data_IF_337854862123
#
_entry.id   IF_337854862123
#
_cell.length_a   1.000
_cell.length_b   1.000
_cell.length_c   1.000
_cell.angle_alpha   90.00
_cell.angle_beta   90.00
_cell.angle_gamma   90.00
#
_symmetry.space_group_name_H-M   'P 1'
#
loop_
_entity.id
_entity.type
_entity.pdbx_description
1 polymer ?
#
# COMPACT_ATOMS: atom_id res chain seq x y z
N UNK A 1 -6.00 -1.39 -10.05
CA UNK A 1 -4.67 -1.76 -11.37
C UNK A 1 -3.91 -3.26 -11.02
N UNK A 2 -3.40 -3.44 -12.06
CA UNK A 2 -2.56 -4.55 -11.49
C UNK A 2 -1.34 -4.00 -11.77
N UNK A 3 -0.47 -4.42 -10.90
CA UNK A 3 1.35 -4.43 -10.61
C UNK A 3 2.34 -5.42 -11.56
N UNK A 4 1.52 -6.14 -12.24
CA UNK A 4 1.98 -6.52 -13.19
C UNK A 4 1.94 -5.59 -14.80
N UNK A 5 1.16 -4.56 -14.83
CA UNK A 5 1.21 -3.70 -15.73
C UNK A 5 2.08 -2.65 -15.21
N UNK A 6 2.82 -2.47 -14.09
CA UNK A 6 3.95 -1.37 -14.01
C UNK A 6 5.56 -1.63 -14.62
N UNK A 7 5.89 -0.75 -15.10
CA UNK A 7 7.53 -0.86 -15.59
C UNK A 7 7.76 -1.06 -13.59
N UNK A 8 9.63 -1.48 -13.79
CA UNK A 8 10.24 -1.69 -12.41
C UNK A 8 10.65 -0.88 -11.82
N UNK A 9 10.99 0.40 -12.17
CA UNK A 9 11.12 1.73 -12.04
C UNK A 9 9.78 2.39 -11.44
N UNK A 10 8.46 1.90 -11.78
CA UNK A 10 7.64 2.44 -10.86
C UNK A 10 6.64 1.89 -9.84
N UNK A 11 7.53 0.02 -9.50
CA UNK A 11 7.68 -0.58 -8.43
C UNK A 11 8.01 -0.38 -7.53
N UNK A 12 9.93 0.07 -7.95
CA UNK A 12 10.11 0.33 -7.02
C UNK A 12 10.35 2.12 -6.37
N UNK A 13 9.42 3.01 -7.30
CA UNK A 13 9.40 4.26 -6.50
C UNK A 13 8.15 4.01 -5.89
N UNK A 14 7.01 2.92 -5.73
CA UNK A 14 5.85 2.77 -5.18
C UNK A 14 6.67 2.33 -4.03
N UNK A 15 7.40 1.60 -3.63
CA UNK A 15 7.89 0.67 -2.45
C UNK A 15 8.83 1.71 -1.74
N UNK A 16 9.49 2.76 -2.57
CA UNK A 16 10.07 4.01 -1.44
C UNK A 16 9.30 4.66 -1.22
N UNK A 17 7.73 5.14 -1.60
CA UNK A 17 7.36 5.38 -1.23
C UNK A 17 6.13 5.00 0.24
N UNK A 18 6.53 3.73 0.06
CA UNK A 18 5.44 3.04 1.23
C UNK A 18 6.40 2.95 2.48
N UNK A 19 8.12 2.27 1.89
CA UNK A 19 8.73 2.44 3.00
C UNK A 19 8.85 3.88 3.78
N UNK A 20 8.98 4.85 3.33
CA UNK A 20 8.60 6.23 3.63
C UNK A 20 7.98 6.72 4.78
N UNK A 21 6.55 6.26 4.21
CA UNK A 21 5.38 6.54 4.45
C UNK A 21 4.90 5.84 5.77
N UNK A 22 5.86 4.43 5.75
CA UNK A 22 5.29 3.58 7.05
C UNK A 22 6.40 3.68 8.40
N UNK A 23 7.43 4.16 7.95
CA UNK A 23 8.64 4.41 8.76
C UNK A 23 8.47 5.51 9.56
N UNK A 24 7.60 6.45 9.02
CA UNK A 24 7.25 8.00 9.66
C UNK A 24 5.98 8.16 10.07
N UNK A 25 5.00 7.01 9.98
CA UNK A 25 3.94 7.02 10.89
C UNK A 25 2.82 7.55 10.11
N UNK A 26 3.11 7.71 8.60
CA UNK A 26 2.06 8.79 7.58
C UNK A 26 1.13 7.71 6.92
N UNK A 27 -0.17 7.82 7.30
CA UNK A 27 -0.99 7.01 7.04
C UNK A 27 -1.13 7.10 5.49
N UNK A 28 -1.20 5.87 4.76
CA UNK A 28 -1.28 5.48 3.74
C UNK A 28 -2.45 5.26 2.69
N UNK A 29 -3.45 6.03 2.44
CA UNK A 29 -4.64 6.72 1.49
C UNK A 29 -5.28 7.50 1.90
N UNK A 30 -6.79 7.94 1.69
CA UNK A 30 -7.33 8.70 1.43
C UNK A 30 -8.94 8.10 2.83
N UNK A 31 -8.26 9.02 3.98
CA UNK A 31 -8.91 8.21 5.05
C UNK A 31 -10.23 8.95 4.94
N UNK A 32 -9.68 10.39 4.76
CA UNK A 32 -10.43 11.65 4.99
C UNK A 32 -10.72 12.48 3.81
N UNK A 33 -11.86 12.06 2.87
CA UNK A 33 -12.00 13.53 1.78
C UNK A 33 -12.60 12.55 0.94
N UNK A 34 -14.27 13.22 0.74
CA UNK A 34 -15.08 13.73 -0.27
C UNK A 34 -15.49 12.13 -1.10
N UNK A 35 -16.22 11.05 -0.85
CA UNK A 35 -17.58 10.07 -1.69
C UNK A 35 -17.61 8.73 -0.54
N UNK A 36 -19.20 8.84 -0.45
CA UNK A 36 -19.32 7.81 0.29
C UNK A 36 -19.98 6.52 -0.49
N UNK A 37 -19.56 6.57 -1.59
CA UNK A 37 -19.77 5.24 -2.48
C UNK A 37 -18.25 4.72 -2.65
N UNK A 38 -17.83 4.32 -1.71
CA UNK A 38 -16.54 3.06 -0.93
C UNK A 38 -15.63 2.76 -1.68
N UNK A 39 -15.10 2.97 -3.51
CA UNK A 39 -14.12 2.82 -3.95
C UNK A 39 -12.85 3.08 -3.21
N UNK A 40 -12.90 3.38 -2.08
CA UNK A 40 -11.31 4.33 -2.18
C UNK A 40 -10.83 2.57 -0.85
N UNK A 41 -11.26 2.02 0.11
CA UNK A 41 -10.59 1.20 0.92
C UNK A 41 -10.41 -0.05 -0.34
N UNK A 42 -10.42 -0.03 -1.38
CA UNK A 42 -9.63 -1.03 -2.49
C UNK A 42 -8.39 -0.32 -2.28
N UNK A 43 -8.47 1.00 -2.94
CA UNK A 43 -6.54 1.71 -3.10
C UNK A 43 -5.86 1.14 -1.72
N UNK A 44 -6.54 1.67 -0.41
CA UNK A 44 -5.29 1.17 1.07
C UNK A 44 -5.29 -0.48 0.78
N UNK A 45 -6.08 -1.59 0.49
CA UNK A 45 -5.76 -2.41 0.20
C UNK A 45 -4.89 -3.27 -1.03
N UNK A 46 -4.82 -2.64 -1.96
CA UNK A 46 -4.21 -2.53 -3.08
C UNK A 46 -2.83 -2.23 -2.47
N UNK A 47 -2.64 -1.24 -1.91
CA UNK A 47 -1.34 -0.46 -1.52
C UNK A 47 -0.58 -1.61 -0.36
N UNK A 48 -1.30 -2.05 0.74
CA UNK A 48 -0.96 -2.71 1.75
C UNK A 48 -0.87 -4.26 1.44
N UNK A 49 -1.17 -4.59 -0.09
CA UNK A 49 -0.84 -6.12 -0.64
C UNK A 49 0.33 -6.11 -1.22
N UNK A 50 0.65 -4.49 -1.82
CA UNK A 50 1.92 -4.59 -2.42
C UNK A 50 2.76 -4.37 -1.52
N UNK A 51 2.84 -3.53 -0.21
CA UNK A 51 3.95 -3.74 0.48
C UNK A 51 4.30 -5.19 1.18
N UNK A 52 3.39 -5.95 1.02
CA UNK A 52 3.39 -7.58 1.29
C UNK A 52 4.24 -8.25 0.40
N UNK A 53 3.87 -8.63 -1.26
CA UNK A 53 4.37 -8.86 -1.66
C UNK A 53 5.67 -8.51 -2.36
N UNK A 54 6.67 -6.85 -1.24
CA UNK A 54 7.90 -6.54 -1.77
C UNK A 54 8.20 -6.58 -0.27
N UNK A 55 7.75 -7.11 0.21
CA UNK A 55 8.05 -7.63 1.86
C UNK A 55 8.78 -6.58 2.90
N UNK A 56 8.16 -5.05 2.59
CA UNK A 56 8.32 -3.87 3.38
C UNK A 56 8.01 -4.28 4.75
N UNK A 57 8.57 -3.64 5.92
CA UNK A 57 8.32 -3.61 7.15
C UNK A 57 7.25 -2.28 7.14
N UNK A 58 5.85 -2.19 7.92
CA UNK A 58 5.44 -3.53 9.28
C UNK A 58 4.70 -4.56 8.56
N UNK A 59 4.28 -5.06 7.17
CA UNK A 59 3.56 -5.20 6.11
C UNK A 59 4.48 -6.93 5.76
N UNK A 60 5.69 -6.97 5.95
CA UNK A 60 6.22 -8.23 6.26
C UNK A 60 5.79 -9.32 7.14
N UNK A 61 5.24 -9.51 7.72
CA UNK A 61 4.70 -10.26 8.59
C UNK A 61 3.70 -10.22 8.79
N UNK A 62 2.12 -9.94 8.61
CA UNK A 62 0.79 -10.35 9.09
C UNK A 62 0.13 -11.87 8.38
N UNK A 63 1.01 -12.66 8.96
CA UNK A 63 0.60 -13.61 9.55
C UNK A 63 0.43 -14.82 10.69
N UNK A 64 -0.53 -12.99 11.38
CA UNK A 64 -1.58 -13.38 12.63
C UNK A 64 -2.58 -12.57 12.56
N UNK A 65 -3.32 -13.24 12.29
CA UNK A 65 -4.81 -12.94 13.07
C UNK A 65 -5.94 -13.43 12.46
N UNK A 66 -5.74 -15.07 12.35
CA UNK A 66 -6.90 -16.10 12.62
C UNK A 66 -7.29 -16.45 13.75
#
# INVERSE_FOLDING_TARGET
MKLEDLSDDAKESLAAMIEYCTSHGIGMGMDEGFDANDNKRQFRIELETLAKELNIAPYANTSLLS
#
